data_IF_632018188740
#
_entry.id   IF_632018188740
#
_cell.length_a   1.000
_cell.length_b   1.000
_cell.length_c   1.000
_cell.angle_alpha   90.00
_cell.angle_beta   90.00
_cell.angle_gamma   90.00
#
_symmetry.space_group_name_H-M   'P 1'
#
loop_
_entity.id
_entity.type
_entity.pdbx_description
1 polymer ?
#
# COMPACT_ATOMS: atom_id res chain seq x y z
N UNK A 1 8.69 -24.03 -18.89
CA UNK A 1 8.35 -24.32 -17.95
C UNK A 1 8.68 -22.79 -16.96
N UNK A 2 9.69 -22.04 -16.75
CA UNK A 2 9.57 -21.13 -15.94
C UNK A 2 8.91 -19.86 -16.86
N UNK A 3 9.05 -19.77 -18.08
CA UNK A 3 9.03 -18.45 -18.78
C UNK A 3 7.30 -18.11 -18.97
N UNK A 4 6.91 -19.27 -19.57
CA UNK A 4 5.14 -19.73 -18.81
C UNK A 4 4.33 -19.33 -18.23
N UNK A 5 4.86 -19.51 -16.69
CA UNK A 5 4.58 -19.31 -15.94
C UNK A 5 4.45 -17.35 -15.36
N UNK A 6 5.89 -17.04 -15.98
CA UNK A 6 6.24 -15.94 -15.90
C UNK A 6 5.08 -15.19 -16.51
N UNK A 7 4.72 -15.85 -17.90
CA UNK A 7 3.44 -15.09 -18.56
C UNK A 7 2.31 -15.04 -18.68
N UNK A 8 2.32 -16.13 -17.50
CA UNK A 8 0.61 -16.27 -17.27
C UNK A 8 -0.05 -15.46 -15.93
N UNK A 9 1.42 -15.47 -14.92
CA UNK A 9 1.30 -14.32 -14.11
C UNK A 9 1.56 -12.77 -14.11
N UNK A 10 2.04 -12.22 -15.46
CA UNK A 10 1.81 -11.43 -16.24
C UNK A 10 0.98 -10.79 -17.06
N UNK A 11 -0.04 -11.76 -17.10
CA UNK A 11 -1.27 -11.71 -17.69
C UNK A 11 -2.62 -11.89 -16.50
N UNK A 12 -2.13 -12.37 -15.55
CA UNK A 12 -3.02 -12.44 -14.21
C UNK A 12 -2.97 -11.08 -13.30
N UNK A 13 -2.48 -10.75 -13.67
CA UNK A 13 -1.68 -8.83 -12.70
C UNK A 13 -2.08 -7.85 -13.96
N UNK A 14 -2.11 -8.49 -15.21
CA UNK A 14 -3.02 -7.28 -15.97
C UNK A 14 -4.50 -7.52 -15.95
N UNK A 15 -4.79 -8.39 -16.01
CA UNK A 15 -6.45 -8.71 -16.06
C UNK A 15 -6.83 -8.19 -14.99
N UNK A 16 -6.46 -8.52 -13.36
CA UNK A 16 -6.58 -7.97 -12.28
C UNK A 16 -6.64 -6.23 -12.43
N UNK A 17 -5.80 -5.89 -13.57
CA UNK A 17 -5.48 -4.31 -13.20
C UNK A 17 -6.71 -3.45 -14.02
N UNK A 18 -7.37 -4.49 -14.88
CA UNK A 18 -8.29 -4.28 -15.97
C UNK A 18 -9.61 -3.76 -15.35
N UNK A 19 -9.59 -2.99 -14.65
CA UNK A 19 -10.69 -2.41 -13.75
C UNK A 19 -12.30 -1.97 -15.02
N UNK A 20 -13.29 -2.70 -15.07
CA UNK A 20 -14.63 -2.05 -15.77
C UNK A 20 -14.37 -0.37 -16.00
N UNK A 21 -14.98 0.50 -16.75
CA UNK A 21 -15.16 1.79 -16.61
C UNK A 21 -16.03 1.62 -15.40
N UNK A 22 -15.68 2.57 -14.58
CA UNK A 22 -16.34 3.29 -12.94
C UNK A 22 -17.35 4.20 -14.04
N UNK A 23 -18.74 3.75 -13.64
CA UNK A 23 -19.32 5.06 -13.70
C UNK A 23 -18.94 6.43 -13.44
N UNK A 24 -19.44 7.11 -14.58
CA UNK A 24 -18.65 8.66 -14.60
C UNK A 24 -19.37 9.32 -13.18
N UNK A 25 -18.59 9.73 -11.76
CA UNK A 25 -19.56 9.76 -10.90
C UNK A 25 -18.82 11.72 -10.91
N UNK A 26 -19.70 12.82 -10.64
CA UNK A 26 -19.95 13.96 -10.62
C UNK A 26 -18.53 14.41 -9.42
N UNK A 27 -17.92 14.78 -11.05
CA UNK A 27 -16.97 15.62 -9.89
C UNK A 27 -17.05 16.33 -8.57
N UNK A 28 -16.44 15.93 -7.73
CA UNK A 28 -16.40 16.61 -6.21
C UNK A 28 -15.22 17.35 -6.34
N UNK A 29 -14.49 18.75 -6.49
CA UNK A 29 -13.79 19.39 -6.95
C UNK A 29 -12.99 19.05 -5.51
N UNK A 30 -13.68 18.92 -3.96
CA UNK A 30 -12.38 17.99 -2.92
C UNK A 30 -12.00 16.78 -3.39
N UNK A 31 -12.36 15.73 -3.96
CA UNK A 31 -11.50 14.92 -4.41
C UNK A 31 -10.17 15.20 -5.18
N UNK A 32 -10.53 15.96 -6.12
CA UNK A 32 -9.30 16.65 -6.84
C UNK A 32 -8.00 17.40 -6.08
N UNK A 33 -8.66 17.59 -5.06
CA UNK A 33 -7.62 18.42 -4.34
C UNK A 33 -6.38 17.45 -3.46
N UNK A 34 -7.35 15.97 -3.22
CA UNK A 34 -6.52 15.36 -2.28
C UNK A 34 -5.80 14.50 -3.19
N UNK A 35 -6.13 14.43 -4.77
CA UNK A 35 -5.40 13.51 -5.31
C UNK A 35 -3.80 14.63 -5.65
N UNK A 36 -4.33 15.78 -5.91
CA UNK A 36 -3.22 16.70 -5.88
C UNK A 36 -2.56 16.99 -4.74
N UNK A 37 -3.00 16.66 -3.64
CA UNK A 37 -1.76 16.76 -2.56
C UNK A 37 -0.85 15.47 -2.25
N UNK A 38 -1.66 14.22 -2.79
CA UNK A 38 -0.95 12.75 -2.85
C UNK A 38 0.10 12.94 -4.07
N UNK A 39 -0.42 13.40 -5.36
CA UNK A 39 0.98 13.81 -6.33
C UNK A 39 1.89 14.49 -6.28
N UNK A 40 1.64 15.68 -4.89
CA UNK A 40 2.57 16.72 -4.96
C UNK A 40 3.96 15.93 -3.81
N UNK A 41 3.01 15.30 -2.94
CA UNK A 41 3.43 14.57 -1.64
C UNK A 41 4.53 13.33 -2.73
N UNK A 42 3.80 12.84 -3.44
CA UNK A 42 4.52 11.76 -4.35
C UNK A 42 6.00 12.01 -4.97
N UNK A 43 5.94 13.45 -5.69
CA UNK A 43 7.10 14.04 -6.44
C UNK A 43 7.99 14.69 -5.37
N UNK A 44 7.50 14.95 -4.41
CA UNK A 44 8.28 15.67 -3.46
C UNK A 44 9.51 14.08 -2.59
N UNK A 45 8.40 12.79 -2.30
CA UNK A 45 9.15 11.80 -1.98
C UNK A 45 10.29 11.50 -3.03
N UNK A 46 10.01 11.08 -4.26
CA UNK A 46 10.85 11.06 -5.23
C UNK A 46 12.05 11.70 -5.44
N UNK A 47 11.92 13.19 -5.68
CA UNK A 47 13.26 14.04 -5.67
C UNK A 47 13.99 14.07 -4.77
N UNK A 48 12.86 13.74 -3.22
CA UNK A 48 13.90 13.68 -2.10
C UNK A 48 14.82 12.20 -2.46
N UNK A 49 14.58 10.86 -2.19
CA UNK A 49 15.10 9.72 -2.46
C UNK A 49 16.07 9.86 -3.36
N UNK A 50 15.78 10.26 -4.68
CA UNK A 50 16.91 10.51 -6.04
C UNK A 50 18.03 11.18 -5.79
N UNK A 51 18.01 11.87 -4.37
CA UNK A 51 19.29 12.88 -4.41
C UNK A 51 20.07 11.86 -3.03
N UNK A 52 19.62 10.86 -2.26
CA UNK A 52 20.22 9.73 -1.10
C UNK A 52 20.75 8.38 -1.80
N UNK A 53 22.16 8.21 -1.71
CA UNK A 53 22.97 7.00 -2.24
C UNK A 53 22.30 6.17 -1.69
N UNK A 54 22.14 6.17 -0.39
CA UNK A 54 21.37 4.85 0.44
C UNK A 54 19.97 4.39 -0.38
N UNK A 55 18.84 5.03 -1.49
CA UNK A 55 18.07 4.88 -1.78
C UNK A 55 18.43 4.66 -3.51
N UNK A 56 19.48 4.48 -4.06
CA UNK A 56 19.70 4.60 -5.34
C UNK A 56 18.50 3.28 -5.97
N UNK A 57 17.84 3.36 -6.85
CA UNK A 57 17.00 2.46 -7.29
C UNK A 57 15.44 2.23 -6.84
N UNK A 58 15.03 3.62 -5.79
CA UNK A 58 13.94 4.15 -5.26
C UNK A 58 12.74 3.79 -6.05
N UNK A 59 11.63 2.89 -5.84
CA UNK A 59 10.47 3.05 -6.92
C UNK A 59 9.37 2.95 -6.08
N UNK A 60 8.39 4.55 -6.01
CA UNK A 60 7.34 4.83 -5.30
C UNK A 60 6.70 3.59 -4.78
N UNK A 61 6.25 2.22 -5.48
CA UNK A 61 5.39 1.80 -5.87
C UNK A 61 5.97 0.40 -5.41
N UNK A 62 7.12 0.33 -4.63
CA UNK A 62 7.92 -0.88 -4.39
C UNK A 62 7.10 -1.00 -2.92
N UNK A 63 7.20 -2.65 -2.75
CA UNK A 63 6.83 -2.79 -0.95
C UNK A 63 8.07 -3.41 -0.60
N UNK A 64 7.54 -3.30 0.62
CA UNK A 64 8.75 -3.39 2.04
C UNK A 64 9.07 -5.22 1.14
N UNK A 65 10.33 -5.57 1.40
CA UNK A 65 11.23 -7.04 1.47
C UNK A 65 11.54 -7.55 2.67
N UNK A 66 11.05 -6.73 3.80
CA UNK A 66 11.29 -6.47 5.01
C UNK A 66 10.01 -7.66 6.25
N UNK A 67 10.07 -8.82 6.69
CA UNK A 67 9.28 -9.51 7.44
C UNK A 67 9.02 -8.47 8.33
N UNK A 68 7.80 -8.89 8.72
CA UNK A 68 7.15 -8.52 9.75
C UNK A 68 8.43 -9.50 11.07
N UNK A 69 8.86 -8.37 11.90
CA UNK A 69 9.19 -9.07 13.36
C UNK A 69 10.98 -9.50 12.79
N UNK A 70 11.53 -8.87 12.07
CA UNK A 70 13.04 -9.32 11.32
C UNK A 70 14.29 -8.84 12.33
N UNK A 71 13.98 -7.98 13.00
CA UNK A 71 14.29 -7.40 14.44
C UNK A 71 14.35 -8.04 15.34
N UNK A 72 13.61 -9.25 15.98
CA UNK A 72 13.78 -10.20 16.81
C UNK A 72 14.36 -11.38 17.04
N UNK A 73 15.36 -11.44 16.52
CA UNK A 73 16.15 -12.69 16.33
C UNK A 73 16.91 -12.84 17.58
N UNK A 74 16.81 -14.37 17.96
CA UNK A 74 17.91 -14.69 19.26
C UNK A 74 18.36 -16.46 18.93
N UNK A 75 19.61 -16.04 19.18
CA UNK A 75 20.22 -14.97 19.27
C UNK A 75 20.63 -13.79 18.55
N UNK A 76 20.65 -12.09 19.43
CA UNK A 76 20.57 -11.05 18.26
C UNK A 76 21.84 -10.89 17.75
N UNK A 77 22.07 -10.86 16.76
CA UNK A 77 23.73 -11.02 15.59
C UNK A 77 24.66 -9.74 16.43
N UNK A 78 25.66 -10.53 16.27
CA UNK A 78 26.84 -9.42 17.13
C UNK A 78 26.68 -7.85 16.71
N UNK A 79 26.68 -7.97 15.71
CA UNK A 79 26.64 -6.31 14.69
C UNK A 79 25.28 -5.50 14.55
N UNK A 80 24.65 -5.01 14.98
CA UNK A 80 23.13 -4.50 14.71
C UNK A 80 23.26 -2.77 14.80
N UNK A 81 22.50 -2.38 14.03
CA UNK A 81 22.13 -0.73 14.15
C UNK A 81 20.85 -0.58 14.79
N UNK A 82 20.85 0.38 15.03
CA UNK A 82 19.39 1.52 15.71
C UNK A 82 19.17 1.67 14.72
N UNK A 83 17.83 0.82 13.84
CA UNK A 83 17.08 1.56 12.80
C UNK A 83 15.62 2.16 13.80
N UNK A 84 15.01 2.87 12.72
CA UNK A 84 13.41 3.20 13.33
C UNK A 84 12.31 2.48 12.26
N UNK A 85 11.75 1.35 12.97
CA UNK A 85 10.57 1.04 11.93
C UNK A 85 9.18 1.08 12.51
N UNK A 86 8.25 0.77 11.28
CA UNK A 86 7.21 0.63 11.88
C UNK A 86 6.31 -0.67 11.88
N UNK A 87 5.94 -0.90 13.04
CA UNK A 87 5.09 -2.15 13.13
C UNK A 87 3.42 -1.98 13.02
N UNK A 88 2.69 -2.46 12.42
CA UNK A 88 1.33 -2.33 12.25
C UNK A 88 0.26 -3.94 12.71
N UNK A 89 0.03 -3.41 13.92
CA UNK A 89 -0.65 -4.68 14.40
C UNK A 89 -1.71 -4.89 13.95
N UNK A 90 -3.04 -3.55 13.61
CA UNK A 90 -4.19 -3.46 13.32
C UNK A 90 -4.70 -2.59 13.08
N UNK A 91 -5.79 -2.75 11.92
CA UNK A 91 -6.45 -1.36 11.22
C UNK A 91 -7.83 -1.44 11.42
N UNK A 92 -8.92 -0.03 11.98
CA UNK A 92 -9.93 -0.74 12.04
C UNK A 92 -10.64 0.81 12.01
N UNK A 93 -11.73 0.40 11.09
CA UNK A 93 -12.77 1.60 10.78
C UNK A 93 -13.13 2.44 12.02
N UNK A 94 -12.74 3.17 12.14
CA UNK A 94 -12.63 4.53 13.56
C UNK A 94 -14.82 4.66 13.40
N UNK A 95 -15.26 4.97 12.51
CA UNK A 95 -16.57 5.21 12.17
C UNK A 95 -16.52 5.18 11.16
N UNK A 96 -18.34 5.55 10.55
CA UNK A 96 -18.72 6.16 8.63
C UNK A 96 -19.78 6.87 9.08
N UNK A 97 -19.72 7.76 7.67
CA UNK A 97 -20.56 9.17 7.53
C UNK A 97 -21.49 8.67 6.28
N UNK A 98 -22.46 9.88 6.25
CA UNK A 98 -22.99 10.27 5.45
C UNK A 98 -24.04 8.65 5.26
N UNK A 99 -24.14 8.10 3.84
CA UNK A 99 -25.24 7.26 4.09
C UNK A 99 -24.64 5.78 4.10
N UNK A 100 -23.34 5.72 4.06
CA UNK A 100 -22.66 4.21 4.42
C UNK A 100 -23.59 3.82 5.53
N UNK A 101 -23.71 2.26 5.26
CA UNK A 101 -24.49 1.21 6.29
C UNK A 101 -23.58 0.32 6.38
N UNK A 102 -23.67 -0.65 7.95
CA UNK A 102 -23.00 -1.69 7.96
C UNK A 102 -24.01 -2.84 6.86
N UNK A 103 -23.52 -4.04 6.55
CA UNK A 103 -21.76 -3.66 6.37
C UNK A 103 -21.37 -2.95 5.37
N UNK A 104 -19.67 -3.17 5.26
CA UNK A 104 -18.87 -2.33 4.47
C UNK A 104 -18.05 -3.51 3.69
N UNK A 105 -18.53 -3.37 2.07
CA UNK A 105 -17.30 -3.96 1.19
C UNK A 105 -16.40 -2.94 1.23
N UNK A 106 -15.43 -2.95 1.90
CA UNK A 106 -14.11 -2.62 1.51
C UNK A 106 -13.33 -2.97 0.49
N UNK A 107 -12.78 -2.54 -0.62
CA UNK A 107 -11.68 -2.60 -1.93
C UNK A 107 -10.43 -1.06 -1.70
N UNK A 108 -9.46 -1.59 -2.67
CA UNK A 108 -8.46 -0.40 -2.59
C UNK A 108 -7.27 -1.19 -1.57
N UNK A 109 -6.47 -0.50 -1.39
CA UNK A 109 -5.01 -0.37 -1.06
C UNK A 109 -5.37 0.74 0.08
N UNK A 110 -4.67 -0.07 1.17
CA UNK A 110 -3.97 0.81 2.66
C UNK A 110 -2.50 -0.27 2.78
N UNK A 111 -1.73 1.23 2.15
CA UNK A 111 -0.18 0.80 2.29
C UNK A 111 0.65 2.41 3.32
N UNK A 112 1.29 2.02 3.80
CA UNK A 112 2.42 3.03 5.10
C UNK A 112 3.67 2.85 4.60
N UNK A 113 4.35 4.16 4.90
CA UNK A 113 6.01 3.74 4.52
C UNK A 113 6.37 4.45 5.74
N UNK A 114 7.68 3.70 5.93
CA UNK A 114 8.59 3.75 7.52
C UNK A 114 10.10 4.35 6.61
N UNK A 115 11.14 4.82 7.49
CA UNK A 115 12.25 5.48 6.84
C UNK A 115 13.58 4.31 6.41
N UNK A 116 12.83 3.59 6.93
CA UNK A 116 13.75 2.24 6.58
C UNK A 116 14.09 1.93 5.60
N UNK A 117 13.28 1.56 4.28
CA UNK A 117 13.63 1.44 3.21
C UNK A 117 12.49 2.56 2.16
N UNK A 118 12.01 2.98 2.78
CA UNK A 118 10.93 3.61 2.41
C UNK A 118 10.02 3.34 1.19
N UNK A 119 9.82 1.93 1.39
CA UNK A 119 9.12 1.03 0.66
C UNK A 119 7.40 0.54 1.13
N UNK A 120 6.93 0.44 0.51
CA UNK A 120 4.91 0.64 1.10
C UNK A 120 5.24 -1.06 1.91
N UNK A 121 4.87 -0.39 3.43
CA UNK A 121 4.12 -1.62 4.13
C UNK A 121 2.89 -1.86 3.68
N UNK A 122 2.33 -3.02 2.94
CA UNK A 122 0.80 -2.71 2.29
C UNK A 122 0.23 -3.56 3.67
N UNK A 123 -0.75 -3.05 3.96
CA UNK A 123 -2.27 -3.31 5.54
C UNK A 123 -3.04 -4.08 4.83
N UNK A 124 -3.52 -3.65 3.68
CA UNK A 124 -4.89 -3.96 2.85
C UNK A 124 -5.05 -3.71 1.81
N UNK A 125 -5.05 -4.73 1.16
CA UNK A 125 -5.20 -4.72 -0.63
C UNK A 125 -5.84 -5.49 -1.31
N UNK A 126 -7.34 -5.36 -1.64
CA UNK A 126 -8.06 -6.01 -2.50
C UNK A 126 -8.54 -5.23 -3.71
N UNK A 127 -9.24 -6.13 -4.91
CA UNK A 127 -9.68 -5.54 -5.88
C UNK A 127 -11.01 -5.46 -5.66
N UNK A 128 -11.90 -5.02 -6.31
CA UNK A 128 -13.44 -4.40 -6.20
C UNK A 128 -14.43 -5.94 -6.66
N UNK A 129 -13.64 -6.31 -7.50
CA UNK A 129 -14.44 -7.87 -7.63
C UNK A 129 -14.28 -9.29 -6.00
N UNK A 130 -13.34 -8.69 -5.40
CA UNK A 130 -13.25 -9.61 -4.20
C UNK A 130 -12.67 -8.22 -2.89
N UNK A 131 -14.04 -7.68 -2.49
CA UNK A 131 -13.94 -7.14 -1.60
C UNK A 131 -13.91 -7.65 -0.20
N UNK A 132 -13.42 -7.15 0.92
CA UNK A 132 -13.53 -7.86 2.21
C UNK A 132 -14.59 -6.89 2.92
N UNK A 133 -15.89 -7.49 3.12
CA UNK A 133 -16.87 -7.32 3.94
C UNK A 133 -16.53 -7.49 5.63
N UNK A 134 -16.66 -6.08 5.73
CA UNK A 134 -16.86 -5.95 7.49
C UNK A 134 -17.89 -5.35 7.92
N UNK A 135 -18.14 -6.30 9.27
CA UNK A 135 -19.62 -5.99 9.68
C UNK A 135 -19.28 -5.13 11.03
N UNK A 136 -20.46 -4.38 11.53
CA UNK A 136 -19.83 -3.84 12.86
C UNK A 136 -19.39 -4.67 14.08
N UNK A 137 -19.64 -5.89 14.11
CA UNK A 137 -18.68 -6.60 15.34
C UNK A 137 -17.16 -6.41 15.26
N UNK A 138 -16.57 -6.43 16.48
CA UNK A 138 -15.45 -6.15 16.56
C UNK A 138 -14.72 -8.04 16.70
#
# INVERSE_FOLDING_TARGET
>A
MKEEELAAARRYVAEQARAPPSPEEPTDPSKDRWQLDYDLGRQELEMKLAKWEDFEGFDFERNTLIPPMCFTDNPMPDDTDHRLTVQIFTVKVAGIDGDLQWPLDVFGMVAVRDKLDYSRNVIFNRTRDNCQTLTQQM
#
